data_IF_494389363227
#
_entry.id   IF_494389363227
#
_cell.length_a   1.000
_cell.length_b   1.000
_cell.length_c   1.000
_cell.angle_alpha   90.00
_cell.angle_beta   90.00
_cell.angle_gamma   90.00
#
_symmetry.space_group_name_H-M   'P 1'
#
loop_
_entity.id
_entity.type
_entity.pdbx_description
1 polymer ?
#
# COMPACT_ATOMS: atom_id res chain seq x y z
N UNK A 1 -4.59 -5.82 -29.43
CA UNK A 1 -3.07 -6.27 -28.78
C UNK A 1 -3.03 -7.35 -27.42
N UNK A 2 -2.44 -7.78 -26.86
CA UNK A 2 -2.49 -8.68 -25.92
C UNK A 2 -1.48 -7.92 -25.02
N UNK A 3 -1.19 -7.42 -23.63
CA UNK A 3 -0.17 -6.97 -23.07
C UNK A 3 0.67 -8.17 -22.69
N UNK A 4 2.10 -7.72 -22.44
CA UNK A 4 3.18 -8.21 -22.20
C UNK A 4 4.08 -7.27 -20.62
N UNK A 5 5.17 -7.78 -20.21
CA UNK A 5 5.81 -7.62 -19.95
C UNK A 5 7.56 -7.07 -21.24
N UNK A 6 7.73 -5.75 -21.05
CA UNK A 6 8.75 -5.30 -22.02
C UNK A 6 9.96 -5.40 -21.00
N UNK A 7 10.37 -5.82 -19.77
CA UNK A 7 11.72 -5.63 -18.92
C UNK A 7 11.11 -6.19 -17.76
N UNK A 8 11.37 -7.78 -17.64
CA UNK A 8 10.91 -8.66 -16.70
C UNK A 8 12.46 -8.64 -15.78
N UNK A 9 13.45 -8.39 -15.85
CA UNK A 9 14.54 -7.86 -15.32
C UNK A 9 14.56 -6.61 -14.27
N UNK A 10 13.51 -5.87 -14.69
CA UNK A 10 13.31 -4.92 -14.00
C UNK A 10 12.33 -4.92 -13.45
N UNK A 11 11.41 -5.88 -13.40
CA UNK A 11 9.94 -6.47 -12.53
C UNK A 11 10.32 -6.53 -11.10
N UNK A 12 9.82 -5.59 -9.91
CA UNK A 12 9.94 -5.36 -8.75
C UNK A 12 8.76 -6.90 -8.27
N UNK A 13 8.22 -7.48 -8.56
CA UNK A 13 7.23 -8.40 -8.57
C UNK A 13 6.30 -7.61 -7.10
N UNK A 14 5.42 -6.35 -7.46
CA UNK A 14 4.75 -5.91 -6.66
C UNK A 14 3.54 -6.08 -6.47
N UNK A 15 3.04 -6.59 -7.41
CA UNK A 15 1.70 -7.43 -8.04
C UNK A 15 0.83 -6.49 -8.33
N UNK A 16 1.09 -4.75 -8.19
CA UNK A 16 0.13 -4.26 -8.80
C UNK A 16 -0.76 -4.38 -10.12
N UNK A 17 -0.04 -4.51 -11.01
CA UNK A 17 -0.83 -5.20 -12.27
C UNK A 17 -1.32 -6.31 -12.41
N UNK A 18 -1.08 -7.40 -11.53
CA UNK A 18 -1.93 -8.38 -11.47
C UNK A 18 -3.44 -7.84 -10.26
N UNK A 19 -3.01 -7.40 -9.43
CA UNK A 19 -3.98 -7.06 -8.90
C UNK A 19 -5.35 -6.29 -9.44
N UNK A 20 -4.95 -5.59 -10.58
CA UNK A 20 -5.95 -4.40 -11.05
C UNK A 20 -5.86 -4.82 -12.12
N UNK A 21 -5.88 -5.98 -12.64
CA UNK A 21 -6.30 -7.15 -13.72
C UNK A 21 -7.60 -7.40 -14.11
N UNK A 22 -8.61 -6.37 -14.40
CA UNK A 22 -10.29 -6.97 -14.23
C UNK A 22 -10.55 -8.10 -14.56
N UNK A 23 -9.50 -8.81 -15.92
CA UNK A 23 -9.53 -10.33 -16.23
C UNK A 23 -9.00 -11.16 -15.60
N UNK A 24 -8.26 -10.82 -14.62
CA UNK A 24 -7.09 -12.20 -13.76
C UNK A 24 -6.18 -12.45 -14.75
N UNK A 25 -5.98 -12.03 -15.55
CA UNK A 25 -4.65 -12.79 -16.52
C UNK A 25 -3.36 -12.54 -16.78
N UNK A 26 -2.95 -11.76 -15.55
CA UNK A 26 -1.55 -11.53 -15.03
C UNK A 26 -1.00 -12.60 -14.24
N UNK A 27 -0.20 -12.84 -14.44
CA UNK A 27 0.13 -14.38 -13.10
C UNK A 27 1.76 -13.71 -12.73
N UNK A 28 2.37 -13.91 -11.79
CA UNK A 28 3.97 -13.57 -11.45
C UNK A 28 4.54 -15.18 -11.60
N UNK A 29 5.81 -15.24 -12.06
CA UNK A 29 6.59 -15.93 -11.91
C UNK A 29 7.94 -15.79 -11.40
N UNK A 30 8.45 -16.64 -10.52
CA UNK A 30 9.60 -15.96 -9.40
C UNK A 30 10.58 -16.03 -10.41
N UNK A 31 11.57 -14.77 -10.03
CA UNK A 31 13.25 -14.98 -10.48
C UNK A 31 13.69 -15.86 -10.43
N UNK A 32 14.37 -16.00 -12.13
CA UNK A 32 14.95 -17.41 -12.08
C UNK A 32 16.13 -17.52 -11.92
N UNK A 33 16.85 -16.64 -11.41
CA UNK A 33 17.92 -16.53 -10.10
C UNK A 33 17.81 -17.15 -9.03
N UNK A 34 16.38 -17.34 -8.36
CA UNK A 34 16.63 -18.26 -6.70
C UNK A 34 15.31 -18.66 -6.90
N UNK A 35 14.74 -18.95 -7.81
CA UNK A 35 13.12 -19.04 -7.68
C UNK A 35 12.77 -20.62 -8.56
N UNK A 36 12.92 -21.78 -7.58
CA UNK A 36 11.99 -23.46 -8.20
C UNK A 36 10.78 -22.88 -8.74
N UNK A 37 10.43 -23.73 -9.80
CA UNK A 37 9.61 -23.25 -10.57
C UNK A 37 8.38 -24.01 -9.62
N UNK A 38 7.02 -23.67 -10.39
CA UNK A 38 6.02 -24.40 -9.50
C UNK A 38 5.12 -23.85 -8.50
N UNK A 39 5.91 -22.90 -7.68
CA UNK A 39 5.34 -21.94 -6.40
C UNK A 39 4.73 -20.98 -7.44
N UNK A 40 2.99 -20.44 -6.60
CA UNK A 40 2.31 -19.16 -7.10
C UNK A 40 1.95 -18.61 -5.79
N UNK A 41 1.82 -17.47 -5.98
CA UNK A 41 1.02 -16.49 -4.85
C UNK A 41 -0.21 -15.54 -5.59
N UNK A 42 -1.63 -15.83 -5.76
CA UNK A 42 -2.53 -15.51 -6.21
C UNK A 42 -3.75 -14.34 -5.42
N UNK A 43 -3.19 -13.30 -5.72
CA UNK A 43 -4.06 -12.47 -4.87
C UNK A 43 -5.73 -12.08 -5.64
N UNK A 44 -6.72 -11.88 -4.69
CA UNK A 44 -8.07 -11.73 -5.16
C UNK A 44 -8.35 -10.07 -4.51
N UNK A 45 -8.33 -9.04 -5.03
CA UNK A 45 -8.30 -7.34 -4.21
C UNK A 45 -9.57 -7.37 -4.50
N UNK A 46 -10.51 -7.11 -3.39
CA UNK A 46 -11.60 -6.37 -3.02
C UNK A 46 -11.42 -5.20 -2.66
N UNK A 47 -12.58 -4.51 -2.20
CA UNK A 47 -12.71 -3.18 -1.64
C UNK A 47 -12.33 -2.91 -0.03
N UNK A 48 -12.45 -3.83 0.85
CA UNK A 48 -12.15 -3.70 2.68
C UNK A 48 -11.32 -4.61 2.96
N UNK A 49 -11.20 -5.89 1.98
CA UNK A 49 -9.77 -7.06 2.34
C UNK A 49 -9.08 -7.30 0.78
N UNK A 50 -8.34 -8.02 0.92
CA UNK A 50 -7.28 -8.77 -0.17
C UNK A 50 -7.56 -10.60 0.29
N UNK A 51 -7.68 -11.42 -0.40
CA UNK A 51 -7.55 -12.67 -0.25
C UNK A 51 -6.44 -13.16 -1.03
N UNK A 52 -5.59 -14.27 -0.25
CA UNK A 52 -4.27 -14.75 -1.09
C UNK A 52 -4.63 -16.22 -0.96
N UNK A 53 -4.10 -16.52 -2.22
CA UNK A 53 -4.01 -17.93 -2.21
C UNK A 53 -2.35 -18.42 -2.40
N UNK A 54 -1.79 -19.09 -1.89
CA UNK A 54 -0.30 -19.54 -1.80
C UNK A 54 -0.18 -21.18 -1.92
N UNK A 55 0.31 -21.50 -4.12
CA UNK A 55 0.57 -22.54 -3.67
C UNK A 55 2.09 -22.80 -3.45
N UNK A 56 2.59 -23.75 -3.09
CA UNK A 56 3.69 -24.49 -3.24
C UNK A 56 3.86 -25.06 -4.52
N UNK A 57 5.39 -25.21 -4.46
CA UNK A 57 5.71 -26.49 -5.56
C UNK A 57 5.37 -27.98 -5.46
N UNK A 58 5.37 -28.63 -3.86
CA UNK A 58 4.80 -29.78 -3.44
C UNK A 58 3.16 -29.71 -3.67
N UNK A 59 2.37 -28.81 -3.86
CA UNK A 59 0.82 -28.83 -4.42
C UNK A 59 0.55 -27.89 -2.86
N UNK A 60 1.05 -27.62 -1.47
CA UNK A 60 0.65 -27.68 -0.58
C UNK A 60 -0.62 -26.20 -1.04
N UNK A 61 -1.43 -25.80 0.04
CA UNK A 61 -2.13 -24.92 -0.33
C UNK A 61 -2.28 -24.40 0.64
N UNK A 62 -2.29 -22.52 0.70
CA UNK A 62 -2.62 -22.10 1.91
C UNK A 62 -3.58 -20.88 1.44
N UNK A 63 -4.63 -20.71 2.47
CA UNK A 63 -5.45 -19.43 2.20
C UNK A 63 -5.28 -18.56 3.14
N UNK A 64 -5.27 -17.18 3.02
CA UNK A 64 -5.56 -15.84 3.75
C UNK A 64 -6.27 -14.82 2.98
N UNK A 65 -7.21 -14.48 4.19
CA UNK A 65 -7.81 -13.18 4.19
C UNK A 65 -7.12 -11.73 4.86
N UNK A 66 -7.45 -10.37 4.67
CA UNK A 66 -6.37 -9.72 5.40
C UNK A 66 -7.57 -8.27 5.45
N UNK A 67 -7.86 -7.59 5.87
CA UNK A 67 -8.44 -6.35 5.87
C UNK A 67 -7.37 -5.33 4.90
N UNK A 68 -7.55 -4.60 4.07
CA UNK A 68 -6.91 -3.30 3.45
C UNK A 68 -7.36 -2.04 3.60
N UNK A 69 -8.64 -1.60 3.79
CA UNK A 69 -9.26 -0.37 4.25
C UNK A 69 -10.61 -0.19 5.01
N UNK A 70 -10.40 0.41 6.24
CA UNK A 70 -10.95 0.71 6.97
C UNK A 70 -12.41 1.69 6.88
N UNK A 71 -12.64 2.63 5.69
CA UNK A 71 -13.21 3.47 5.31
C UNK A 71 -13.44 3.16 3.87
N UNK A 72 -14.52 3.89 3.23
CA UNK A 72 -15.13 3.62 1.41
C UNK A 72 -13.96 3.73 1.17
N UNK A 73 -13.84 3.54 -0.23
CA UNK A 73 -13.20 4.12 -1.61
C UNK A 73 -13.74 5.68 -1.55
N UNK A 74 -12.76 6.48 -1.86
CA UNK A 74 -13.09 8.19 -2.21
C UNK A 74 -13.15 8.99 -0.82
N UNK A 75 -13.52 8.29 0.47
CA UNK A 75 -14.26 9.08 1.01
C UNK A 75 -13.13 10.19 2.04
N UNK A 76 -12.01 10.10 1.29
CA UNK A 76 -10.96 11.04 2.74
C UNK A 76 -11.42 12.58 2.37
N UNK A 77 -11.88 12.95 3.45
CA UNK A 77 -11.33 14.39 3.67
C UNK A 77 -10.54 15.06 3.81
N UNK A 78 -9.14 15.98 3.02
CA UNK A 78 -8.39 15.77 3.54
C UNK A 78 -7.74 16.90 4.61
N UNK A 79 -9.07 17.41 4.68
CA UNK A 79 -8.43 19.06 5.78
C UNK A 79 -9.78 18.48 6.64
N UNK A 80 -10.41 17.57 7.23
CA UNK A 80 -11.71 17.64 7.86
C UNK A 80 -11.33 18.28 9.09
N UNK A 81 -12.12 19.06 9.80
CA UNK A 81 -11.58 19.68 11.16
C UNK A 81 -10.47 20.91 10.73
N UNK A 82 -9.77 20.74 10.32
CA UNK A 82 -8.69 21.66 10.49
C UNK A 82 -9.21 23.40 9.91
N UNK A 83 -8.77 24.17 11.00
CA UNK A 83 -8.18 25.74 10.60
C UNK A 83 -7.57 26.12 9.34
N UNK A 84 -8.30 27.33 8.89
CA UNK A 84 -7.96 27.40 7.35
C UNK A 84 -6.15 28.00 7.86
N UNK A 85 -5.28 27.92 6.71
CA UNK A 85 -3.95 28.51 7.24
C UNK A 85 -4.16 29.78 7.35
N UNK A 86 -2.95 30.82 8.24
CA UNK A 86 -2.99 32.06 8.56
C UNK A 86 -1.18 32.50 8.24
N UNK A 87 -1.21 33.54 8.00
CA UNK A 87 0.19 34.15 7.73
C UNK A 87 1.24 33.82 9.10
N UNK A 88 0.60 34.23 10.29
CA UNK A 88 1.37 33.47 11.81
C UNK A 88 1.88 31.73 11.21
N UNK A 89 1.04 31.49 11.03
CA UNK A 89 1.25 29.77 11.48
C UNK A 89 1.52 29.38 10.02
N UNK A 90 1.78 30.09 8.78
CA UNK A 90 2.78 30.00 7.52
C UNK A 90 4.12 30.22 7.93
N UNK A 91 4.72 31.01 9.00
CA UNK A 91 5.66 31.71 9.83
C UNK A 91 6.69 30.48 10.64
N UNK A 92 5.97 29.27 11.44
CA UNK A 92 6.34 28.40 12.32
C UNK A 92 6.09 27.30 12.09
N UNK A 93 6.57 26.19 12.78
CA UNK A 93 7.18 25.42 12.53
C UNK A 93 5.48 24.04 12.21
N UNK A 94 4.47 24.68 12.40
CA UNK A 94 3.30 23.10 12.39
C UNK A 94 2.79 23.24 11.21
N UNK A 95 2.55 22.12 11.36
CA UNK A 95 1.92 21.42 9.67
C UNK A 95 0.19 22.05 10.04
N UNK A 96 -0.52 21.38 8.82
CA UNK A 96 -2.20 21.56 8.50
C UNK A 96 -2.52 20.44 10.14
N UNK A 97 -3.43 20.89 10.86
CA UNK A 97 -3.96 20.42 12.19
C UNK A 97 -3.15 20.30 13.30
N UNK A 98 -1.93 20.60 13.51
CA UNK A 98 -1.05 20.54 14.47
C UNK A 98 -1.53 21.52 14.87
N UNK A 99 -1.04 21.38 17.11
CA UNK A 99 -0.29 20.54 17.10
C UNK A 99 -2.01 19.02 17.53
N UNK A 100 -2.76 19.57 17.21
CA UNK A 100 -4.24 18.71 17.80
C UNK A 100 -4.00 17.03 17.09
N UNK A 101 -3.95 17.09 15.51
CA UNK A 101 -3.69 16.00 15.12
C UNK A 101 -2.25 15.17 15.78
N UNK A 102 -1.63 15.34 16.64
CA UNK A 102 -0.65 15.22 17.58
C UNK A 102 -1.11 14.60 18.98
N UNK A 103 -2.10 14.42 18.70
CA UNK A 103 -3.07 14.34 20.67
C UNK A 103 -2.29 14.71 21.39
N UNK A 104 -1.46 16.49 21.04
CA UNK A 104 -1.02 16.62 22.51
C UNK A 104 -1.08 18.41 22.16
N UNK A 105 -0.68 19.04 23.64
CA UNK A 105 -1.26 20.09 24.14
C UNK A 105 -0.48 21.21 23.30
N UNK A 106 0.54 20.87 22.68
CA UNK A 106 1.50 21.23 22.15
C UNK A 106 2.81 21.13 21.04
N UNK A 107 3.52 21.27 20.63
CA UNK A 107 4.34 20.62 19.55
C UNK A 107 5.22 20.52 20.62
N UNK A 108 6.24 19.06 20.28
CA UNK A 108 7.19 18.20 20.70
C UNK A 108 8.15 19.12 20.49
N UNK A 109 8.51 19.53 22.29
CA UNK A 109 9.97 20.15 22.03
C UNK A 109 11.15 19.15 22.21
N UNK A 110 12.68 19.30 20.91
CA UNK A 110 13.96 18.71 21.64
C UNK A 110 14.89 19.56 22.27
N UNK A 111 15.36 18.82 22.88
CA UNK A 111 16.74 19.10 23.27
C UNK A 111 17.68 19.34 22.45
N UNK A 112 18.34 20.99 22.17
CA UNK A 112 19.34 20.98 21.34
C UNK A 112 20.59 20.68 22.03
N UNK A 113 21.75 20.04 21.13
CA UNK A 113 23.23 20.05 21.91
C UNK A 113 23.71 21.19 22.39
N UNK A 114 24.18 21.36 23.58
CA UNK A 114 24.75 22.58 24.50
C UNK A 114 26.02 22.96 23.59
#
# INVERSE_FOLDING_TARGET
MKAYNQEPDMCWECYSCVKICPQGAIDMRGYVDFVPLGAQCVPMRGTDAIMWTIKFRNGKILRFKFPIRTTPWGSIQPFEGFPEPSLDNLKNELLAGEPQILDLDKLPEVKKKA
#
